data_IF_049637233736
#
_entry.id   IF_049637233736
#
_cell.length_a   1.000
_cell.length_b   1.000
_cell.length_c   1.000
_cell.angle_alpha   90.00
_cell.angle_beta   90.00
_cell.angle_gamma   90.00
#
_symmetry.space_group_name_H-M   'P 1'
#
loop_
_entity.id
_entity.type
_entity.pdbx_description
1 polymer ?
#
# COMPACT_ATOMS: atom_id res chain seq x y z
N UNK A 1 21.21 27.70 23.27
CA UNK A 1 21.15 27.53 22.76
C UNK A 1 20.18 26.65 21.78
N UNK A 2 18.76 27.41 21.03
CA UNK A 2 18.09 27.27 20.32
C UNK A 2 17.06 25.82 20.27
N UNK A 3 16.00 25.62 20.98
CA UNK A 3 14.67 24.30 20.91
C UNK A 3 14.37 24.38 19.37
N UNK A 4 14.39 25.37 18.28
CA UNK A 4 13.97 25.21 17.28
C UNK A 4 14.04 24.43 16.04
N UNK A 5 15.62 24.05 15.77
CA UNK A 5 16.18 23.22 15.03
C UNK A 5 15.76 21.80 15.03
N UNK A 6 14.88 21.39 15.84
CA UNK A 6 14.89 19.79 16.21
C UNK A 6 12.94 19.69 15.56
N UNK A 7 12.44 20.75 15.33
CA UNK A 7 10.75 20.76 15.25
C UNK A 7 10.84 20.55 13.37
N UNK A 8 11.98 21.46 12.63
CA UNK A 8 11.60 20.99 11.01
C UNK A 8 12.34 19.68 11.00
N UNK A 9 13.32 19.03 11.00
CA UNK A 9 13.83 17.78 10.59
C UNK A 9 13.24 16.87 10.62
N UNK A 10 12.36 16.42 10.94
CA UNK A 10 11.68 15.26 11.65
C UNK A 10 10.30 15.27 10.08
N UNK A 11 9.24 16.30 10.11
CA UNK A 11 8.67 16.48 8.89
C UNK A 11 9.98 16.48 7.39
N UNK A 12 10.76 17.45 7.27
CA UNK A 12 11.87 17.15 6.19
C UNK A 12 12.43 15.45 5.84
N UNK A 13 12.97 15.08 6.65
CA UNK A 13 13.24 13.79 6.48
C UNK A 13 11.50 12.82 5.44
N UNK A 14 11.09 13.00 6.74
CA UNK A 14 9.44 12.27 5.85
C UNK A 14 9.24 13.28 4.59
N UNK A 15 9.28 14.27 4.43
CA UNK A 15 8.93 14.75 2.94
C UNK A 15 10.05 14.07 1.37
N UNK A 16 11.14 14.10 1.93
CA UNK A 16 11.93 13.76 0.81
C UNK A 16 12.04 12.05 0.41
N UNK A 17 11.61 11.11 1.43
CA UNK A 17 11.30 10.02 1.25
C UNK A 17 9.67 9.55 0.86
N UNK A 18 9.14 10.67 0.91
CA UNK A 18 7.50 10.28 0.70
C UNK A 18 7.23 11.65 -0.12
N UNK A 19 7.70 12.23 -0.89
CA UNK A 19 7.62 13.20 -2.04
C UNK A 19 7.09 12.42 -3.06
N UNK A 20 7.65 11.23 -3.76
CA UNK A 20 7.40 10.95 -5.23
C UNK A 20 6.87 9.78 -4.55
N UNK A 21 6.83 9.40 -3.48
CA UNK A 21 5.73 7.69 -3.16
C UNK A 21 4.13 7.85 -3.57
N UNK A 22 4.01 9.08 -2.75
CA UNK A 22 2.44 9.82 -2.88
C UNK A 22 1.65 9.98 -4.50
N UNK A 23 2.87 10.39 -4.87
CA UNK A 23 2.00 10.48 -6.95
C UNK A 23 2.59 9.29 -7.00
N UNK A 24 3.55 8.46 -7.29
CA UNK A 24 3.94 7.45 -8.06
C UNK A 24 3.02 6.28 -7.48
N UNK A 25 2.54 6.45 -6.62
CA UNK A 25 1.41 5.65 -5.53
C UNK A 25 -0.12 5.81 -6.29
N UNK A 26 -0.36 6.85 -6.10
CA UNK A 26 -1.61 7.68 -7.02
C UNK A 26 -1.96 7.45 -8.15
N UNK A 27 -0.75 7.71 -9.16
CA UNK A 27 -0.83 7.16 -10.58
C UNK A 27 -0.62 5.70 -10.83
N UNK A 28 -0.16 4.84 -10.19
CA UNK A 28 -0.19 3.44 -10.15
C UNK A 28 -1.44 2.92 -9.63
N UNK A 29 -2.03 3.41 -8.84
CA UNK A 29 -3.75 3.09 -8.15
C UNK A 29 -4.77 3.52 -9.25
N UNK A 30 -4.75 4.94 -9.94
CA UNK A 30 -4.94 4.80 -11.04
C UNK A 30 -4.96 4.38 -12.16
N UNK A 31 -3.73 3.44 -12.80
CA UNK A 31 -3.72 3.04 -12.87
C UNK A 31 -4.23 1.41 -13.20
N UNK A 32 -4.18 0.74 -11.86
CA UNK A 32 -4.77 -0.41 -11.46
C UNK A 32 -6.88 -0.40 -11.63
N UNK A 33 -7.11 1.09 -10.90
CA UNK A 33 -8.49 1.35 -11.06
C UNK A 33 -8.56 1.29 -13.10
N UNK A 34 -8.03 1.90 -13.61
CA UNK A 34 -8.73 2.03 -15.22
C UNK A 34 -8.31 0.63 -15.97
N UNK A 35 -7.40 -0.33 -15.61
CA UNK A 35 -7.58 -1.43 -15.41
C UNK A 35 -8.42 -2.51 -15.05
N UNK A 36 -8.76 -2.04 -13.89
CA UNK A 36 -10.09 -2.64 -13.12
C UNK A 36 -11.26 -2.45 -14.50
N UNK A 37 -11.51 -1.37 -14.43
CA UNK A 37 -12.63 -0.87 -15.42
C UNK A 37 -12.68 -1.34 -17.03
N UNK A 38 -11.17 -1.15 -17.53
CA UNK A 38 -11.27 -2.04 -18.84
C UNK A 38 -11.74 -3.40 -18.88
N UNK A 39 -11.09 -4.59 -17.71
CA UNK A 39 -11.56 -5.58 -17.80
C UNK A 39 -13.20 -5.43 -17.05
N UNK A 40 -13.41 -5.37 -16.43
CA UNK A 40 -15.08 -5.03 -15.88
C UNK A 40 -15.98 -4.53 -17.27
N UNK A 41 -15.61 -3.77 -18.27
CA UNK A 41 -16.65 -3.33 -19.17
C UNK A 41 -16.24 -4.88 -20.20
N UNK A 42 -15.49 -5.32 -20.36
CA UNK A 42 -15.14 -6.44 -21.04
C UNK A 42 -16.21 -7.83 -20.98
N UNK A 43 -15.70 -7.82 -19.28
CA UNK A 43 -16.36 -9.16 -19.15
C UNK A 43 -18.16 -9.22 -18.87
N UNK A 44 -18.82 -7.97 -18.75
CA UNK A 44 -19.93 -7.30 -18.66
C UNK A 44 -20.52 -7.09 -20.09
N UNK A 45 -20.00 -6.86 -21.09
CA UNK A 45 -20.15 -6.91 -22.55
C UNK A 45 -20.11 -8.72 -23.04
N UNK A 46 -18.85 -9.05 -22.67
CA UNK A 46 -18.89 -10.96 -22.89
C UNK A 46 -19.90 -11.48 -21.77
N UNK A 47 -20.90 -10.79 -20.87
CA UNK A 47 -21.64 -11.60 -19.97
C UNK A 47 -23.17 -11.32 -20.65
N UNK A 48 -23.56 -10.70 -21.98
CA UNK A 48 -24.55 -10.13 -22.50
C UNK A 48 -24.36 -10.95 -23.92
N UNK A 49 -23.32 -10.72 -24.73
CA UNK A 49 -22.92 -12.05 -25.59
C UNK A 49 -22.80 -12.98 -25.34
N UNK A 50 -22.44 -13.68 -24.20
CA UNK A 50 -22.63 -15.03 -23.95
C UNK A 50 -24.27 -15.63 -23.88
N UNK A 51 -25.23 -14.95 -23.14
CA UNK A 51 -26.57 -15.21 -23.11
C UNK A 51 -27.17 -15.69 -24.64
N UNK A 52 -26.64 -13.76 -24.94
CA UNK A 52 -27.56 -13.84 -26.51
C UNK A 52 -26.91 -15.26 -27.37
N UNK A 53 -26.07 -15.46 -27.00
CA UNK A 53 -24.74 -16.85 -27.94
C UNK A 53 -26.03 -17.91 -27.45
N UNK A 54 -26.24 -18.39 -26.20
CA UNK A 54 -26.36 -19.55 -25.91
C UNK A 54 -28.44 -19.25 -26.16
N UNK A 55 -29.30 -18.43 -26.24
CA UNK A 55 -30.59 -18.41 -26.66
C UNK A 55 -30.37 -18.98 -28.10
N UNK A 56 -29.31 -17.91 -28.99
CA UNK A 56 -29.62 -18.82 -30.81
C UNK A 56 -29.25 -19.87 -30.48
N UNK A 57 -28.33 -20.54 -29.53
CA UNK A 57 -28.04 -22.14 -30.27
C UNK A 57 -29.40 -22.69 -29.23
N UNK A 58 -30.09 -22.01 -28.26
CA UNK A 58 -30.94 -22.72 -28.37
C UNK A 58 -32.10 -23.00 -28.78
N UNK A 59 -32.59 -21.86 -29.73
CA UNK A 59 -33.43 -21.64 -30.45
C UNK A 59 -32.69 -22.45 -32.09
N UNK A 60 -32.12 -23.05 -32.14
CA UNK A 60 -31.69 -23.16 -33.31
C UNK A 60 -31.10 -22.06 -34.51
N UNK A 61 -30.90 -20.97 -34.35
CA UNK A 61 -31.08 -19.49 -35.18
C UNK A 61 -29.41 -19.48 -35.67
N UNK A 62 -28.63 -20.34 -35.59
CA UNK A 62 -27.00 -20.19 -35.69
C UNK A 62 -26.17 -21.69 -36.33
N UNK A 63 -26.08 -21.19 -37.39
CA UNK A 63 -25.44 -22.14 -38.15
C UNK A 63 -24.13 -22.83 -37.49
N UNK A 64 -23.45 -23.75 -37.70
CA UNK A 64 -22.29 -24.48 -37.18
C UNK A 64 -20.88 -23.65 -37.41
N UNK A 65 -20.54 -22.99 -38.25
CA UNK A 65 -19.86 -22.21 -38.47
C UNK A 65 -20.21 -21.02 -37.88
N UNK A 66 -20.91 -20.32 -37.47
CA UNK A 66 -21.45 -18.89 -36.90
C UNK A 66 -21.41 -19.26 -35.78
N UNK A 67 -21.10 -20.08 -35.11
CA UNK A 67 -21.50 -20.87 -33.60
C UNK A 67 -19.67 -20.82 -33.03
N UNK A 68 -18.96 -21.66 -34.31
CA UNK A 68 -17.36 -21.56 -33.91
C UNK A 68 -17.26 -19.83 -34.23
N UNK A 69 -17.80 -19.17 -35.08
CA UNK A 69 -16.85 -17.83 -35.08
C UNK A 69 -17.22 -16.57 -33.67
N UNK A 70 -18.03 -17.57 -33.15
CA UNK A 70 -19.07 -16.47 -31.87
C UNK A 70 -18.28 -17.25 -30.54
N UNK A 71 -17.62 -18.32 -30.79
CA UNK A 71 -17.04 -18.84 -29.34
C UNK A 71 -15.42 -18.29 -29.93
N UNK A 72 -14.88 -18.07 -31.28
CA UNK A 72 -13.81 -17.77 -31.18
C UNK A 72 -13.67 -16.30 -30.65
N UNK A 73 -14.65 -15.38 -31.25
CA UNK A 73 -14.91 -13.92 -30.51
C UNK A 73 -14.90 -14.06 -29.08
N UNK A 74 -15.52 -14.72 -28.33
CA UNK A 74 -15.86 -14.86 -27.04
C UNK A 74 -14.59 -15.14 -26.22
N UNK A 75 -14.21 -15.91 -26.46
CA UNK A 75 -12.68 -16.30 -25.84
C UNK A 75 -11.36 -15.35 -26.41
N UNK A 76 -11.49 -14.61 -27.32
CA UNK A 76 -10.08 -13.80 -27.51
C UNK A 76 -10.70 -12.63 -26.31
N UNK A 77 -11.94 -12.25 -26.56
CA UNK A 77 -12.59 -11.12 -25.94
C UNK A 77 -12.09 -11.46 -24.37
N UNK A 78 -12.30 -12.77 -23.60
CA UNK A 78 -12.19 -12.71 -22.01
C UNK A 78 -10.42 -13.00 -22.13
N UNK A 79 -9.57 -13.86 -23.06
CA UNK A 79 -8.39 -13.43 -23.14
C UNK A 79 -7.55 -12.10 -23.37
N UNK A 80 -8.55 -11.22 -24.00
CA UNK A 80 -8.06 -9.72 -23.27
C UNK A 80 -8.41 -9.30 -22.31
N UNK A 81 -9.35 -9.66 -21.39
CA UNK A 81 -9.92 -9.30 -19.95
C UNK A 81 -8.43 -9.84 -19.01
N UNK A 82 -8.08 -11.10 -19.44
CA UNK A 82 -7.16 -11.71 -18.52
C UNK A 82 -5.79 -10.94 -18.59
N UNK A 83 -5.56 -10.17 -19.77
CA UNK A 83 -4.19 -9.28 -20.27
C UNK A 83 -4.39 -8.41 -19.02
N UNK A 84 -5.60 -7.04 -19.08
CA UNK A 84 -5.78 -6.69 -18.17
C UNK A 84 -5.76 -6.67 -16.58
N UNK A 85 -6.24 -7.77 -16.64
CA UNK A 85 -5.67 -8.83 -15.16
C UNK A 85 -4.36 -8.77 -14.85
N UNK A 86 -4.18 -9.54 -15.56
CA UNK A 86 -2.42 -9.68 -15.29
C UNK A 86 -1.26 -8.35 -15.39
N UNK A 87 -2.05 -7.53 -15.98
CA UNK A 87 -0.86 -6.29 -16.28
C UNK A 87 -1.29 -5.46 -14.89
N UNK A 88 -2.84 -5.45 -14.44
CA UNK A 88 -3.10 -5.13 -13.04
C UNK A 88 -2.20 -5.76 -11.97
N UNK A 89 -2.00 -6.90 -11.44
CA UNK A 89 -1.37 -7.22 -10.51
C UNK A 89 0.14 -7.54 -10.58
N UNK A 90 1.09 -7.57 -12.17
CA UNK A 90 2.34 -6.66 -12.26
C UNK A 90 2.50 -5.63 -11.13
N UNK A 91 1.02 -4.53 -11.21
CA UNK A 91 1.59 -2.91 -11.19
C UNK A 91 1.23 -3.06 -9.27
N UNK A 92 0.44 -3.85 -8.70
CA UNK A 92 -0.02 -3.99 -7.47
C UNK A 92 1.54 -4.63 -6.84
N UNK A 93 2.04 -5.78 -7.47
CA UNK A 93 3.50 -6.23 -7.01
C UNK A 93 4.34 -5.62 -6.84
N UNK A 94 4.67 -4.32 -7.64
CA UNK A 94 5.61 -3.77 -8.05
C UNK A 94 5.58 -2.44 -6.88
N UNK A 95 3.81 -2.04 -6.65
CA UNK A 95 3.70 -1.02 -5.35
C UNK A 95 3.94 -1.74 -4.01
N UNK A 96 3.63 -3.53 -3.87
CA UNK A 96 3.90 -4.05 -2.91
C UNK A 96 5.75 -3.82 -2.27
N UNK A 97 6.47 -4.53 -3.45
CA UNK A 97 7.84 -4.38 -3.12
C UNK A 97 8.60 -3.35 -3.15
N UNK A 98 8.02 -2.22 -3.82
CA UNK A 98 8.32 -0.53 -3.69
C UNK A 98 8.42 -0.28 -1.80
N UNK A 99 6.87 -0.37 -1.54
CA UNK A 99 6.25 -0.28 -0.05
C UNK A 99 7.42 -1.74 1.07
N UNK A 100 7.40 -2.26 1.05
CA UNK A 100 8.61 -3.49 1.47
C UNK A 100 10.06 -2.69 1.47
N UNK A 101 10.49 -2.12 0.68
CA UNK A 101 11.49 -1.60 0.32
C UNK A 101 11.83 -0.66 1.58
N UNK A 102 10.52 0.27 1.37
CA UNK A 102 10.61 1.47 2.16
C UNK A 102 10.52 1.38 3.31
N UNK A 103 9.86 0.25 4.14
CA UNK A 103 9.73 -0.27 5.14
C UNK A 103 11.34 -0.33 6.29
N UNK A 104 11.67 -1.13 5.34
CA UNK A 104 13.26 -1.77 5.61
C UNK A 104 14.23 -0.40 5.52
N UNK A 105 14.07 0.84 4.72
CA UNK A 105 15.01 1.86 4.60
C UNK A 105 14.75 2.56 5.92
N UNK A 106 13.41 2.84 6.37
CA UNK A 106 12.79 3.39 7.76
C UNK A 106 13.37 2.33 9.19
N UNK A 107 13.32 1.15 8.71
CA UNK A 107 13.70 0.65 10.17
C UNK A 107 15.28 0.81 10.79
N UNK A 108 16.29 0.90 9.43
CA UNK A 108 17.74 0.99 9.55
C UNK A 108 17.78 2.31 9.47
N UNK A 109 17.46 3.26 9.51
CA UNK A 109 17.21 4.69 9.34
C UNK A 109 16.96 4.87 11.57
N UNK A 110 15.49 4.38 11.37
CA UNK A 110 15.49 4.60 12.60
C UNK A 110 16.52 4.17 13.92
N UNK A 111 17.27 2.93 13.50
CA UNK A 111 18.08 2.02 14.55
C UNK A 111 19.40 3.21 14.38
N UNK A 112 19.52 3.55 12.75
CA UNK A 112 20.98 4.45 12.81
C UNK A 112 20.53 5.82 14.11
N UNK A 113 19.83 6.42 13.75
CA UNK A 113 19.52 7.26 14.60
C UNK A 113 19.34 7.21 16.32
N UNK A 114 19.39 5.73 16.70
CA UNK A 114 18.90 5.56 17.65
C UNK A 114 20.44 5.29 18.41
N UNK A 115 21.37 4.55 17.66
CA UNK A 115 22.74 4.46 17.91
C UNK A 115 23.61 6.08 18.38
N UNK A 116 22.90 6.61 17.09
CA UNK A 116 23.50 8.41 16.82
C UNK A 116 23.20 8.97 18.45
N UNK A 117 21.80 8.89 18.90
CA UNK A 117 21.42 9.19 19.82
C UNK A 117 22.63 8.69 21.71
N UNK A 118 22.23 7.11 21.52
CA UNK A 118 22.81 6.94 22.17
C UNK A 118 24.27 7.07 22.35
N UNK A 119 25.36 7.43 21.39
CA UNK A 119 26.83 8.02 21.31
C UNK A 119 26.54 9.58 21.78
N UNK A 120 25.64 9.90 21.27
CA UNK A 120 25.54 11.11 22.13
C UNK A 120 25.50 11.98 23.17
N UNK A 121 24.46 10.62 23.83
CA UNK A 121 23.91 11.10 25.28
C UNK A 121 24.15 9.85 25.75
N UNK A 122 24.13 8.44 26.16
CA UNK A 122 24.70 7.57 26.43
C UNK A 122 23.42 7.28 27.73
N UNK A 123 22.66 6.33 27.75
CA UNK A 123 20.89 6.68 28.18
C UNK A 123 19.74 7.34 28.15
N UNK A 124 20.16 7.74 27.04
CA UNK A 124 19.02 8.27 26.86
C UNK A 124 18.33 7.94 25.86
N UNK A 125 18.09 6.68 25.10
CA UNK A 125 17.14 5.51 24.50
C UNK A 125 16.76 4.70 25.38
N UNK A 126 17.03 4.62 26.64
CA UNK A 126 16.27 3.95 27.68
C UNK A 126 15.07 4.76 28.57
N UNK A 127 15.61 5.95 29.07
CA UNK A 127 15.53 6.85 29.04
C UNK A 127 13.58 7.49 28.21
N UNK A 128 13.97 7.30 26.83
CA UNK A 128 12.65 7.64 25.76
C UNK A 128 11.93 6.39 25.59
N UNK A 129 12.53 5.57 25.64
CA UNK A 129 11.50 3.84 25.33
C UNK A 129 10.60 3.52 26.95
N UNK A 130 11.29 4.17 28.17
CA UNK A 130 10.30 4.19 29.51
C UNK A 130 8.91 4.92 29.04
N UNK A 131 9.64 6.53 29.03
CA UNK A 131 8.49 7.58 28.84
C UNK A 131 7.69 7.09 27.68
N UNK A 132 7.62 6.68 26.54
CA UNK A 132 7.16 6.07 25.49
C UNK A 132 6.08 4.90 25.47
N UNK A 133 6.35 3.72 25.91
CA UNK A 133 5.70 2.95 26.46
C UNK A 133 5.10 2.87 27.57
N UNK A 134 5.03 4.41 28.19
CA UNK A 134 3.87 4.71 29.50
C UNK A 134 4.15 3.72 30.92
N UNK A 135 4.82 3.15 30.78
CA UNK A 135 6.29 2.73 32.50
C UNK A 135 6.54 4.12 33.22
N UNK A 136 5.50 4.96 33.90
CA UNK A 136 5.23 6.01 34.83
C UNK A 136 6.26 5.37 35.87
N UNK A 137 7.11 5.23 36.39
CA UNK A 137 7.38 4.98 37.59
C UNK A 137 6.82 5.03 38.95
N UNK A 138 5.92 4.38 38.88
CA UNK A 138 4.94 4.36 40.38
C UNK A 138 5.90 3.96 41.42
N UNK A 139 6.94 4.41 41.91
CA UNK A 139 7.91 4.57 43.32
C UNK A 139 8.95 5.20 43.67
N UNK A 140 8.19 6.42 43.82
CA UNK A 140 9.09 7.91 44.14
C UNK A 140 8.61 8.90 45.07
N UNK A 141 7.25 8.39 46.10
CA UNK A 141 7.14 9.41 46.78
C UNK A 141 6.20 8.87 48.69
N UNK A 142 7.42 7.96 48.96
CA UNK A 142 7.26 8.02 50.45
C UNK A 142 9.06 8.45 51.10
N UNK A 143 9.03 9.15 51.64
CA UNK A 143 10.05 9.63 52.97
C UNK A 143 10.65 11.13 52.84
N UNK A 144 9.93 12.09 52.20
CA UNK A 144 10.20 13.29 53.62
C UNK A 144 8.99 13.40 54.06
N UNK A 145 8.66 13.33 55.31
CA UNK A 145 8.33 14.05 56.62
C UNK A 145 8.66 15.16 56.81
N UNK A 146 7.94 15.93 56.27
CA UNK A 146 8.09 17.69 56.86
C UNK A 146 7.76 17.83 58.21
N UNK A 147 8.53 18.05 59.15
CA UNK A 147 9.18 18.50 60.39
C UNK A 147 8.51 19.80 60.56
N UNK A 148 6.91 19.93 60.67
CA UNK A 148 7.02 21.34 61.43
C UNK A 148 6.71 21.57 62.75
N UNK A 149 7.16 22.82 63.05
CA UNK A 149 7.73 23.30 64.20
C UNK A 149 6.52 23.47 65.35
#
# INVERSE_FOLDING_TARGET
MNKLQYSCFIPMLISTAIENMPSELNESLTNVRQLDLQAQNILDSLSETIQTFFENCRFGRLLEYEKSTQILNITREYERALVHCKDKREIVENIYSTYRKLVRKLDIELEKFRMELEADNSGITEQIEKKCTGESDNNKFEGRTLVIS
#
